data_IF_622090404654
#
_entry.id   IF_622090404654
#
_cell.length_a   1.000
_cell.length_b   1.000
_cell.length_c   1.000
_cell.angle_alpha   90.00
_cell.angle_beta   90.00
_cell.angle_gamma   90.00
#
_symmetry.space_group_name_H-M   'P 1'
#
loop_
_entity.id
_entity.type
_entity.pdbx_description
1 polymer ?
#
# COMPACT_ATOMS: atom_id res chain seq x y z
N UNK A 1 15.51 -4.85 -6.35
CA UNK A 1 15.57 -5.50 -4.43
C UNK A 1 13.74 -5.27 -4.07
N UNK A 2 12.67 -4.27 -4.65
CA UNK A 2 11.80 -4.80 -4.46
C UNK A 2 10.99 -6.21 -4.60
N UNK A 3 11.84 -7.32 -4.97
CA UNK A 3 11.15 -8.50 -5.59
C UNK A 3 12.03 -9.52 -4.03
N UNK A 4 12.61 -8.90 -3.16
CA UNK A 4 13.17 -9.87 -2.08
C UNK A 4 13.63 -9.06 -1.04
N UNK A 5 13.21 -7.95 -0.85
CA UNK A 5 13.22 -7.03 0.23
C UNK A 5 11.79 -6.43 0.43
N UNK A 6 11.22 -5.91 1.73
CA UNK A 6 9.87 -5.73 1.61
C UNK A 6 10.39 -3.70 1.79
N UNK A 7 11.19 -3.72 1.61
CA UNK A 7 11.58 -2.11 1.37
C UNK A 7 10.96 -0.90 3.03
N UNK A 8 10.53 -1.83 4.06
CA UNK A 8 9.88 -0.49 5.21
C UNK A 8 8.13 -0.94 4.79
N UNK A 9 7.82 -2.01 4.06
CA UNK A 9 6.40 -2.24 4.07
C UNK A 9 6.38 -3.45 4.77
N UNK A 10 6.12 -4.11 5.65
CA UNK A 10 6.26 -5.14 6.54
C UNK A 10 4.59 -6.08 6.15
N UNK A 11 3.46 -4.74 5.77
CA UNK A 11 2.24 -5.41 5.62
C UNK A 11 1.20 -4.16 4.57
N UNK A 12 0.33 -4.91 4.00
CA UNK A 12 -0.66 -4.22 3.07
C UNK A 12 -2.10 -4.69 3.61
N UNK A 13 -2.79 -3.71 3.85
CA UNK A 13 -4.30 -4.04 4.11
C UNK A 13 -4.85 -3.69 3.20
N UNK A 14 -5.68 -3.85 2.75
CA UNK A 14 -6.90 -3.61 1.42
C UNK A 14 -8.56 -3.21 2.21
N UNK A 15 -8.87 -1.77 2.42
CA UNK A 15 -10.17 -1.46 3.00
C UNK A 15 -10.96 -0.73 1.77
N UNK A 16 -12.13 -0.43 2.28
CA UNK A 16 -13.16 0.41 0.92
C UNK A 16 -12.53 2.22 1.29
N UNK A 17 -12.49 2.84 0.23
CA UNK A 17 -12.28 4.11 0.81
C UNK A 17 -12.23 4.86 1.35
N UNK A 18 -13.60 4.95 2.06
CA UNK A 18 -14.25 5.37 2.98
C UNK A 18 -13.79 5.15 4.77
N UNK A 19 -13.06 3.81 4.38
CA UNK A 19 -13.10 3.30 5.79
C UNK A 19 -11.31 3.29 6.10
N UNK A 20 -10.58 4.23 5.22
CA UNK A 20 -9.26 4.06 5.18
C UNK A 20 -8.74 5.00 5.78
N UNK A 21 -9.29 6.42 6.40
CA UNK A 21 -8.92 7.01 7.71
C UNK A 21 -8.82 6.26 9.22
N UNK A 22 -10.28 5.58 9.30
CA UNK A 22 -10.33 4.73 10.40
C UNK A 22 -9.92 3.62 10.78
N UNK A 23 -9.16 3.08 9.81
CA UNK A 23 -8.17 1.47 9.49
C UNK A 23 -6.81 2.10 9.73
N UNK A 24 -6.56 3.56 9.78
CA UNK A 24 -5.40 3.83 9.50
C UNK A 24 -5.12 4.32 11.11
N UNK A 25 -6.43 5.02 11.60
CA UNK A 25 -6.22 5.68 13.12
C UNK A 25 -5.70 4.49 14.18
N UNK A 26 -6.67 3.49 13.59
CA UNK A 26 -7.09 2.28 14.52
C UNK A 26 -5.37 1.68 14.63
N UNK A 27 -5.21 0.97 13.92
CA UNK A 27 -3.71 1.11 13.99
C UNK A 27 -2.55 1.51 14.53
N UNK A 28 -2.82 3.15 14.25
CA UNK A 28 -1.55 3.79 14.36
C UNK A 28 -2.00 4.24 16.20
N UNK A 29 -3.17 3.91 16.78
CA UNK A 29 -3.66 3.70 18.28
C UNK A 29 -2.74 2.00 19.19
N UNK A 30 -3.18 1.84 18.29
CA UNK A 30 -2.27 0.58 18.77
C UNK A 30 -0.34 0.62 18.07
N UNK A 31 -0.09 1.34 18.07
CA UNK A 31 1.41 1.96 17.79
C UNK A 31 1.60 1.23 16.94
N UNK A 32 1.16 1.24 15.46
CA UNK A 32 1.87 0.58 14.38
C UNK A 32 1.70 2.18 13.55
N UNK A 33 3.23 2.00 12.36
CA UNK A 33 3.12 2.74 11.37
C UNK A 33 2.71 2.67 10.20
N UNK A 34 1.76 3.61 9.92
CA UNK A 34 0.61 3.00 9.13
C UNK A 34 0.70 4.19 7.79
N UNK A 35 1.04 4.01 6.50
CA UNK A 35 1.25 5.19 5.46
C UNK A 35 -0.08 4.35 4.63
N UNK A 36 -0.92 5.33 3.82
CA UNK A 36 -1.67 5.49 2.80
C UNK A 36 -0.72 5.19 1.71
N UNK A 37 -0.34 3.95 0.93
CA UNK A 37 0.66 3.89 -0.32
C UNK A 37 0.20 3.81 -1.40
N UNK A 38 -1.15 3.44 -1.96
CA UNK A 38 -1.82 3.51 -3.23
C UNK A 38 -3.27 3.42 -3.35
N UNK A 39 -4.15 3.10 -4.06
CA UNK A 39 -5.12 2.47 -4.28
C UNK A 39 -5.14 1.32 -4.96
N UNK A 40 -6.84 0.53 -5.40
CA UNK A 40 -6.81 -0.48 -6.16
C UNK A 40 -7.16 -0.29 -6.99
N UNK A 41 -6.79 -0.32 -8.68
CA UNK A 41 -7.21 -0.38 -9.92
C UNK A 41 -7.50 -1.27 -11.14
N UNK A 42 -8.30 -1.20 -11.87
CA UNK A 42 -8.54 -2.00 -12.70
C UNK A 42 -7.80 -2.50 -13.94
N UNK A 43 -7.29 -3.92 -14.02
CA UNK A 43 -5.86 -4.16 -14.62
C UNK A 43 -6.55 -4.19 -16.29
N UNK A 44 -5.28 -3.49 -17.23
CA UNK A 44 -5.65 -3.05 -18.15
C UNK A 44 -4.63 -4.35 -18.99
N UNK A 45 -5.08 -5.09 -20.09
CA UNK A 45 -4.35 -6.81 -20.56
C UNK A 45 -2.60 -6.08 -20.50
N UNK A 46 -2.22 -5.46 -20.56
CA UNK A 46 -0.28 -5.37 -21.01
C UNK A 46 0.19 -4.91 -19.59
N UNK A 47 -0.83 -4.04 -18.43
CA UNK A 47 -0.40 -4.23 -17.50
C UNK A 47 0.06 -4.48 -16.03
N UNK A 48 1.30 -4.14 -15.57
CA UNK A 48 1.85 -4.50 -14.51
C UNK A 48 0.83 -5.04 -13.17
N UNK A 49 0.79 -6.08 -12.82
CA UNK A 49 0.09 -6.26 -11.35
C UNK A 49 0.00 -5.37 -10.07
N UNK A 50 1.48 -4.55 -9.98
CA UNK A 50 1.70 -3.62 -8.94
C UNK A 50 2.60 -2.78 -10.04
N UNK A 51 2.14 -1.40 -9.98
CA UNK A 51 2.97 -0.21 -10.11
C UNK A 51 3.47 0.28 -9.00
N UNK A 52 4.76 0.38 -9.00
CA UNK A 52 5.39 1.05 -8.03
C UNK A 52 6.00 2.44 -8.44
N UNK A 53 5.24 3.66 -8.04
CA UNK A 53 5.45 5.15 -8.77
C UNK A 53 7.22 5.92 -7.76
N UNK A 54 7.46 6.55 -8.60
CA UNK A 54 8.53 7.53 -8.35
C UNK A 54 9.61 6.79 -7.07
N UNK A 55 9.97 5.76 -8.04
CA UNK A 55 11.13 4.88 -8.08
C UNK A 55 12.38 6.02 -8.87
N UNK A 56 13.39 6.84 -7.89
CA UNK A 56 14.76 7.03 -8.46
C UNK A 56 15.43 5.58 -9.32
N UNK A 57 16.11 6.03 -10.34
CA UNK A 57 16.78 5.06 -11.59
C UNK A 57 18.36 4.76 -10.55
#
# INVERSE_FOLDING_TARGET
MHRVLNCGIGMVLVVPADRADQARAHLQALGETVYRIGDIVARGENDDAVRLENLKE
#
